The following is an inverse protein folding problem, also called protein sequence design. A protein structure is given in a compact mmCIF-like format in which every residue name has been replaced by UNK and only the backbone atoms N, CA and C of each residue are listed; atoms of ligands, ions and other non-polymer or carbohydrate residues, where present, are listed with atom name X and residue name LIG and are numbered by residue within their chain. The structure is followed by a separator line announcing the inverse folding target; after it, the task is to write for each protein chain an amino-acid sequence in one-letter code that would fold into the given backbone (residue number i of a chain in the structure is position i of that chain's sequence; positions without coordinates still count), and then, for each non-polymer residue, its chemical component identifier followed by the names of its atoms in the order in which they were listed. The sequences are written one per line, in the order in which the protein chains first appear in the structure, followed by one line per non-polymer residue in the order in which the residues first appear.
data_IF_410087179678
#
_entry.id   IF_410087179678
#
_cell.length_a   1.000
_cell.length_b   1.000
_cell.length_c   1.000
_cell.angle_alpha   90.00
_cell.angle_beta   90.00
_cell.angle_gamma   90.00
#
_symmetry.space_group_name_H-M   'P 1'
#
loop_
_entity.id
_entity.type
_entity.pdbx_description
1 polymer ?
#
# COMPACT_ATOMS: atom_id res chain seq x y z
N UNK A 1 -46.00 57.45 -43.33
CA UNK A 1 -45.95 59.21 -42.99
C UNK A 1 -47.03 58.87 -41.79
N UNK A 2 -46.46 59.18 -40.27
CA UNK A 2 -44.89 59.57 -39.83
C UNK A 2 -44.00 58.35 -40.27
N UNK A 3 -43.31 57.45 -38.78
CA UNK A 3 -42.35 58.58 -38.05
C UNK A 3 -41.33 57.75 -37.32
N UNK A 4 -39.80 57.67 -37.55
CA UNK A 4 -39.32 58.74 -36.94
C UNK A 4 -38.68 59.01 -35.39
N UNK A 5 -37.62 58.75 -35.26
CA UNK A 5 -36.48 58.92 -33.81
C UNK A 5 -36.41 57.53 -33.75
N UNK A 6 -35.44 57.57 -32.83
CA UNK A 6 -34.23 57.68 -32.67
C UNK A 6 -33.19 57.03 -32.36
N UNK A 7 -31.40 57.34 -32.84
CA UNK A 7 -30.66 55.77 -32.17
C UNK A 7 -29.94 57.03 -30.88
N UNK A 8 -29.86 55.47 -29.52
CA UNK A 8 -28.70 56.02 -28.58
C UNK A 8 -27.74 55.18 -28.52
N UNK A 9 -26.49 55.88 -28.44
CA UNK A 9 -25.21 55.14 -27.64
C UNK A 9 -24.23 55.69 -27.01
N UNK A 10 -23.61 55.09 -26.44
CA UNK A 10 -23.50 53.88 -25.41
C UNK A 10 -23.36 53.71 -24.28
N UNK A 11 -23.16 52.07 -23.59
CA UNK A 11 -23.13 52.28 -22.28
C UNK A 11 -22.18 51.25 -22.01
N UNK A 12 -21.42 50.57 -21.18
CA UNK A 12 -20.09 50.17 -21.01
C UNK A 12 -19.97 49.04 -19.26
N UNK A 13 -20.67 48.21 -19.31
CA UNK A 13 -20.61 47.52 -18.36
C UNK A 13 -19.26 46.89 -18.09
N UNK A 14 -19.01 47.37 -16.94
CA UNK A 14 -17.32 46.62 -16.22
C UNK A 14 -17.97 46.18 -15.26
N UNK A 15 -17.48 44.57 -15.42
CA UNK A 15 -17.17 43.20 -14.33
C UNK A 15 -16.36 42.44 -14.97
N UNK A 16 -15.21 42.37 -14.13
CA UNK A 16 -14.55 42.21 -13.35
C UNK A 16 -14.97 40.21 -12.89
N UNK A 17 -14.11 39.70 -12.37
CA UNK A 17 -14.17 38.67 -11.89
C UNK A 17 -14.63 37.63 -11.88
N UNK A 18 -14.16 36.31 -12.08
CA UNK A 18 -13.04 35.69 -11.44
C UNK A 18 -12.03 34.83 -12.45
N UNK A 19 -11.06 35.23 -12.27
CA UNK A 19 -10.02 33.57 -12.57
C UNK A 19 -10.30 32.81 -11.89
N UNK A 20 -11.35 31.45 -11.54
CA UNK A 20 -11.16 30.27 -11.07
C UNK A 20 -10.09 29.98 -11.18
N UNK A 21 -8.87 29.33 -9.95
CA UNK A 21 -7.63 28.59 -10.41
C UNK A 21 -7.55 27.37 -10.51
N UNK A 22 -7.15 26.42 -12.00
CA UNK A 22 -6.34 25.45 -11.54
C UNK A 22 -5.20 25.12 -11.42
N UNK A 23 -5.19 25.05 -10.21
CA UNK A 23 -3.66 25.30 -9.08
C UNK A 23 -4.12 23.96 -8.02
N UNK A 24 -3.22 23.26 -8.23
CA UNK A 24 -3.68 21.85 -7.95
C UNK A 24 -4.33 21.28 -8.87
N UNK A 25 -3.75 19.58 -9.57
CA UNK A 25 -2.93 18.79 -9.32
C UNK A 25 -1.79 18.91 -9.73
N UNK A 26 -0.48 20.10 -9.65
CA UNK A 26 0.94 18.98 -10.63
C UNK A 26 1.37 19.51 -9.66
N UNK A 27 1.67 18.32 -8.49
CA UNK A 27 2.77 18.27 -7.64
C UNK A 27 4.10 17.85 -8.66
N UNK A 28 4.90 18.28 -8.35
CA UNK A 28 5.87 17.84 -9.55
C UNK A 28 6.62 16.43 -9.32
N UNK A 29 6.63 15.88 -10.70
CA UNK A 29 6.84 14.34 -10.35
C UNK A 29 8.19 14.00 -10.04
N UNK A 30 9.25 14.94 -9.86
CA UNK A 30 10.40 14.74 -8.96
C UNK A 30 10.56 14.60 -7.53
N UNK A 31 9.15 14.69 -6.86
CA UNK A 31 9.07 14.66 -5.37
C UNK A 31 7.77 13.80 -5.25
N UNK A 32 7.88 12.63 -5.87
CA UNK A 32 7.15 11.33 -5.82
C UNK A 32 8.23 10.36 -6.03
N UNK A 33 8.19 9.32 -4.61
CA UNK A 33 8.43 8.18 -4.35
C UNK A 33 7.88 6.75 -4.72
N UNK A 34 8.71 5.90 -4.81
CA UNK A 34 7.62 4.31 -5.31
C UNK A 34 7.51 3.61 -4.55
N UNK A 35 6.28 3.54 -3.80
CA UNK A 35 6.65 2.46 -2.92
C UNK A 35 5.59 1.07 -3.41
N UNK A 36 6.30 -0.07 -3.04
CA UNK A 36 6.44 -1.49 -3.64
C UNK A 36 5.67 -1.99 -2.50
N UNK A 37 4.71 -2.93 -2.96
CA UNK A 37 3.91 -4.43 -2.42
C UNK A 37 4.38 -5.48 -2.38
N UNK A 38 4.67 -6.06 -3.84
CA UNK A 38 5.17 -7.44 -3.88
C UNK A 38 5.78 -7.54 -4.87
N UNK A 39 6.42 -8.45 -5.32
CA UNK A 39 7.26 -8.98 -6.95
C UNK A 39 6.09 -10.31 -7.17
N UNK A 40 5.35 -10.10 -8.69
CA UNK A 40 5.19 -11.04 -8.76
C UNK A 40 5.15 -11.68 -10.12
N UNK A 41 4.82 -12.71 -11.17
CA UNK A 41 4.84 -12.76 -12.61
C UNK A 41 4.10 -12.00 -13.30
N UNK A 42 4.47 -11.36 -14.19
CA UNK A 42 3.60 -10.42 -15.48
C UNK A 42 2.81 -11.42 -15.84
N UNK A 43 1.87 -11.89 -15.50
CA UNK A 43 0.87 -12.72 -16.43
C UNK A 43 -0.09 -11.77 -17.04
N UNK A 44 -0.74 -12.45 -18.22
CA UNK A 44 -2.08 -11.52 -18.98
C UNK A 44 -3.30 -11.56 -17.88
N UNK A 45 -3.65 -10.24 -17.87
CA UNK A 45 -5.25 -9.82 -16.90
C UNK A 45 -4.50 -9.44 -15.86
N UNK A 46 -3.27 -9.22 -15.42
CA UNK A 46 -2.32 -8.82 -14.48
C UNK A 46 -2.54 -7.03 -14.13
N UNK A 47 -2.83 -6.31 -15.42
CA UNK A 47 -2.49 -5.02 -15.12
C UNK A 47 -4.38 -4.28 -15.51
N UNK A 48 -5.07 -5.15 -15.57
CA UNK A 48 -6.64 -5.24 -16.14
C UNK A 48 -7.06 -5.43 -13.90
N UNK A 49 -6.41 -6.32 -13.21
CA UNK A 49 -6.54 -6.88 -12.18
C UNK A 49 -5.78 -5.25 -10.90
N UNK A 50 -4.52 -5.02 -11.52
CA UNK A 50 -3.82 -4.02 -10.98
C UNK A 50 -4.94 -2.70 -10.64
N UNK A 51 -5.48 -1.93 -11.92
CA UNK A 51 -5.93 -1.11 -12.44
C UNK A 51 -7.03 -0.18 -11.63
N UNK A 52 -7.67 -1.06 -10.90
CA UNK A 52 -8.90 -0.66 -9.97
C UNK A 52 -7.87 -0.58 -8.55
N UNK A 53 -7.38 -0.89 -8.31
CA UNK A 53 -6.98 -1.25 -6.96
C UNK A 53 -6.09 0.41 -6.40
N UNK A 54 -6.74 0.56 -4.81
CA UNK A 54 -6.19 1.78 -4.17
C UNK A 54 -4.90 1.28 -3.08
N UNK A 55 -4.24 1.95 -3.35
CA UNK A 55 -2.24 1.45 -2.06
C UNK A 55 -2.68 2.19 -1.33
N UNK A 56 -1.42 2.33 -0.17
CA UNK A 56 -1.14 3.20 0.45
C UNK A 56 -1.30 5.07 -0.24
N UNK A 57 -1.77 5.76 0.98
CA UNK A 57 -2.16 6.98 0.49
C UNK A 57 -3.02 6.82 -0.77
N UNK A 58 -4.21 6.29 -0.81
CA UNK A 58 -5.24 5.86 -1.86
C UNK A 58 -5.09 6.18 -3.45
N UNK A 59 -3.30 5.66 -3.63
CA UNK A 59 -2.20 6.16 -4.79
C UNK A 59 -2.99 5.11 -5.46
N UNK A 60 -3.51 5.07 -7.31
CA UNK A 60 -3.26 3.93 -8.08
C UNK A 60 -1.79 2.98 -7.84
N UNK A 61 -2.77 2.03 -7.91
CA UNK A 61 -1.91 0.84 -8.28
C UNK A 61 -1.64 0.24 -9.63
N UNK A 62 -0.29 0.42 -9.91
CA UNK A 62 0.70 -0.23 -11.33
C UNK A 62 1.29 -1.40 -10.96
N UNK A 63 2.32 -1.30 -12.10
CA UNK A 63 3.03 -2.73 -12.45
C UNK A 63 4.52 -1.92 -13.13
N UNK A 64 5.44 -2.10 -12.75
CA UNK A 64 6.49 -1.95 -13.32
C UNK A 64 7.14 -3.14 -13.36
N UNK A 65 7.38 -3.49 -14.37
CA UNK A 65 7.91 -4.86 -15.20
C UNK A 65 9.54 -4.48 -15.55
N UNK A 66 9.97 -5.75 -15.31
CA UNK A 66 11.04 -6.21 -15.94
C UNK A 66 11.52 -6.36 -17.83
N UNK A 67 12.63 -6.50 -17.83
CA UNK A 67 13.06 -6.74 -19.32
C UNK A 67 13.36 -8.36 -19.65
N UNK A 68 13.05 -8.98 -18.72
CA UNK A 68 13.60 -10.53 -19.14
C UNK A 68 12.77 -11.45 -19.31
N UNK A 69 13.11 -12.57 -19.88
CA UNK A 69 12.53 -13.94 -20.09
C UNK A 69 11.72 -14.62 -18.63
N UNK A 70 12.01 -14.34 -17.73
CA UNK A 70 10.78 -14.49 -16.50
C UNK A 70 9.67 -13.57 -16.39
N UNK A 71 9.61 -12.77 -17.24
CA UNK A 71 9.05 -12.18 -17.08
C UNK A 71 7.93 -11.66 -15.56
N UNK A 72 8.62 -10.66 -14.86
CA UNK A 72 8.41 -10.73 -13.24
C UNK A 72 7.81 -9.14 -13.63
N UNK A 73 6.80 -8.83 -12.38
CA UNK A 73 6.36 -7.40 -12.62
C UNK A 73 6.56 -7.00 -10.42
N UNK A 74 6.64 -6.04 -10.66
CA UNK A 74 6.90 -5.34 -9.47
C UNK A 74 5.77 -4.45 -8.66
N UNK A 75 4.75 -4.69 -8.29
CA UNK A 75 3.68 -3.90 -8.01
C UNK A 75 3.73 -2.84 -6.85
N UNK A 76 3.05 -1.64 -7.49
CA UNK A 76 3.78 -0.13 -6.52
C UNK A 76 2.95 0.90 -7.14
N UNK A 77 2.89 1.92 -6.15
CA UNK A 77 2.07 3.52 -6.32
C UNK A 77 2.93 3.72 -6.19
N UNK A 78 2.86 5.34 -6.66
CA UNK A 78 3.36 6.37 -6.52
C UNK A 78 3.13 7.46 -4.99
N UNK A 79 3.99 7.49 -4.67
CA UNK A 79 3.60 8.49 -2.93
C UNK A 79 4.24 9.57 -2.88
N UNK A 80 4.12 10.78 -1.95
CA UNK A 80 4.75 11.46 -1.27
C UNK A 80 5.79 11.74 -1.05
N UNK A 81 6.71 12.46 -1.47
CA UNK A 81 7.95 12.46 -1.03
C UNK A 81 8.21 12.70 0.78
N UNK A 82 6.88 13.79 0.52
CA UNK A 82 7.10 14.40 2.20
C UNK A 82 6.79 13.67 2.93
N UNK A 83 5.88 12.41 2.84
CA UNK A 83 5.48 11.98 4.03
C UNK A 83 6.24 10.24 4.04
N UNK A 84 7.02 10.20 2.97
CA UNK A 84 7.93 8.56 2.80
C UNK A 84 8.88 8.74 2.70
N UNK A 85 9.78 10.03 2.37
CA UNK A 85 11.54 9.97 2.60
C UNK A 85 11.64 9.65 4.06
N UNK A 86 13.33 9.53 3.65
CA UNK A 86 13.58 8.26 5.63
C UNK A 86 13.41 9.15 6.47
N UNK A 87 13.35 10.20 7.08
CA UNK A 87 13.24 10.72 8.18
C UNK A 87 11.74 11.00 8.61
N UNK A 88 11.02 11.59 7.39
CA UNK A 88 9.76 11.88 7.50
C UNK A 88 9.08 10.39 7.65
N UNK A 89 9.56 9.30 7.36
CA UNK A 89 9.01 7.87 7.43
C UNK A 89 9.21 7.42 8.57
N UNK A 90 10.33 7.31 9.12
CA UNK A 90 10.67 7.14 10.70
C UNK A 90 9.66 7.90 12.02
N UNK A 91 9.55 9.12 11.44
CA UNK A 91 8.21 9.61 12.63
C UNK A 91 7.23 9.42 12.34
N UNK A 92 6.51 9.15 11.26
CA UNK A 92 5.45 8.45 10.74
C UNK A 92 4.99 7.13 11.21
N UNK A 93 7.13 6.25 11.74
CA UNK A 93 6.54 5.09 11.76
C UNK A 93 6.06 4.49 13.76
N UNK A 94 6.52 5.94 14.31
CA UNK A 94 6.17 5.83 15.81
C UNK A 94 4.51 6.19 15.97
N UNK A 95 3.89 6.87 14.99
CA UNK A 95 2.15 7.22 14.49
C UNK A 95 1.95 5.97 14.44
N UNK A 96 0.94 5.17 15.56
CA UNK A 96 0.10 4.02 15.49
C UNK A 96 -1.00 3.80 14.36
N UNK A 97 -1.29 5.30 14.53
CA UNK A 97 -3.26 5.62 13.20
C UNK A 97 -2.25 5.46 11.90
N UNK A 98 -1.13 6.28 11.46
CA UNK A 98 -0.38 6.48 10.21
C UNK A 98 0.01 4.74 9.85
N UNK A 99 0.66 4.29 10.75
CA UNK A 99 1.23 3.20 10.49
C UNK A 99 0.08 2.05 10.63
N UNK A 100 -1.09 1.64 11.16
CA UNK A 100 -2.28 0.97 10.78
C UNK A 100 -2.96 1.27 9.47
N UNK A 101 -3.18 2.38 9.46
CA UNK A 101 -3.91 3.06 7.81
C UNK A 101 -3.13 2.38 6.70
N UNK A 102 -1.82 2.57 6.87
CA UNK A 102 -0.13 2.40 5.88
C UNK A 102 -0.38 0.46 5.61
N UNK A 103 -0.31 -0.22 7.33
CA UNK A 103 -0.34 -1.60 6.79
C UNK A 103 -1.55 -2.00 6.27
N UNK A 104 -2.72 -1.46 6.76
CA UNK A 104 -3.67 -2.24 5.77
C UNK A 104 -4.17 -1.76 4.22
N UNK A 105 -3.78 -0.66 3.85
CA UNK A 105 -3.48 -0.43 2.61
C UNK A 105 -2.61 -1.33 2.05
N UNK A 106 -1.23 -1.40 2.81
CA UNK A 106 -0.36 -2.54 1.72
C UNK A 106 -0.70 -3.76 1.94
N UNK A 107 -1.61 -4.45 3.03
CA UNK A 107 -2.12 -5.93 2.58
C UNK A 107 -3.45 -5.84 2.28
N UNK A 108 -4.30 -5.15 1.85
CA UNK A 108 -5.03 -5.04 1.05
C UNK A 108 -4.68 -5.17 -0.39
N UNK A 109 -3.89 -4.36 -0.95
CA UNK A 109 -3.14 -4.79 -2.22
C UNK A 109 -2.64 -6.54 -2.24
N UNK A 110 -1.85 -6.61 -1.23
CA UNK A 110 -1.44 -8.20 -1.53
C UNK A 110 -2.96 -9.07 -1.50
N UNK A 111 -3.95 -8.92 -0.84
CA UNK A 111 -4.80 -9.90 -0.71
C UNK A 111 -5.33 -9.95 -2.06
N UNK A 112 -5.67 -8.64 -2.80
CA UNK A 112 -6.49 -8.83 -3.43
C UNK A 112 -5.42 -9.51 -5.23
N UNK A 113 -4.00 -9.22 -4.99
CA UNK A 113 -3.02 -9.95 -5.72
C UNK A 113 -2.82 -11.37 -5.38
N UNK A 114 -3.32 -11.86 -4.25
CA UNK A 114 -3.44 -13.25 -3.90
C UNK A 114 -4.04 -14.07 -4.23
N UNK A 115 -5.63 -13.50 -4.43
CA UNK A 115 -6.55 -14.04 -4.78
C UNK A 115 -6.63 -14.19 -6.49
N UNK A 116 -5.85 -13.79 -7.05
CA UNK A 116 -5.08 -13.95 -8.77
C UNK A 116 -3.68 -14.60 -8.90
N UNK A 117 -3.06 -14.47 -8.21
CA UNK A 117 -1.40 -14.92 -8.37
C UNK A 117 -0.16 -15.29 -7.71
N UNK A 118 0.19 -16.18 -7.42
CA UNK A 118 1.46 -16.17 -6.84
C UNK A 118 2.16 -15.09 -6.52
N UNK A 119 2.27 -14.62 -5.41
CA UNK A 119 3.03 -13.17 -4.50
C UNK A 119 3.62 -13.59 -3.81
N UNK A 120 5.45 -12.69 -3.91
CA UNK A 120 5.89 -12.67 -2.95
C UNK A 120 5.68 -11.15 -2.36
N UNK A 121 5.34 -11.01 -0.87
CA UNK A 121 4.90 -9.85 -0.07
C UNK A 121 6.30 -8.90 0.12
N UNK A 122 6.48 -7.77 0.05
CA UNK A 122 7.69 -7.20 0.41
C UNK A 122 7.47 -6.73 1.64
N UNK A 123 8.17 -6.26 2.72
CA UNK A 123 8.09 -5.43 3.94
C UNK A 123 7.70 -4.24 3.64
N UNK A 124 6.75 -4.21 4.77
CA UNK A 124 5.97 -2.62 4.81
C UNK A 124 6.80 -1.64 4.55
N UNK A 125 6.58 -0.42 3.63
CA UNK A 125 7.25 0.80 3.39
C UNK A 125 8.62 0.92 2.86
N UNK A 126 8.63 -0.46 2.09
CA UNK A 126 9.81 -0.61 0.93
C UNK A 126 9.50 0.21 0.03
N UNK A 127 10.17 1.09 -0.22
CA UNK A 127 10.33 2.54 -1.06
C UNK A 127 11.65 2.79 -1.87
N UNK A 128 11.27 2.92 -3.14
CA UNK A 128 12.36 3.69 -4.02
C UNK A 128 12.34 4.94 -4.48
N UNK A 129 13.85 5.57 -4.78
CA UNK A 129 13.71 6.88 -5.70
C UNK A 129 12.31 7.12 -6.46
N UNK A 130 12.71 5.98 -7.70
CA UNK A 130 11.69 6.22 -8.89
C UNK A 130 11.40 5.13 -9.76
N UNK A 131 10.74 4.20 -10.39
CA UNK A 131 10.65 3.33 -10.96
C UNK A 131 11.74 2.72 -11.58
N UNK A 132 12.28 3.36 -11.81
CA UNK A 132 13.84 2.85 -12.68
C UNK A 132 14.52 2.59 -11.45
N UNK A 133 14.67 2.99 -10.74
CA UNK A 133 15.34 2.10 -8.90
C UNK A 133 14.57 0.91 -8.96
N UNK A 134 13.58 0.64 -8.86
CA UNK A 134 12.42 -0.09 -8.36
C UNK A 134 12.90 -1.41 -9.24
N UNK A 135 12.71 -0.82 -10.78
CA UNK A 135 12.94 -1.80 -12.07
C UNK A 135 14.83 -2.42 -11.62
N UNK A 136 15.61 -1.87 -11.54
CA UNK A 136 16.53 -2.04 -11.40
C UNK A 136 17.34 -3.45 -10.11
N UNK A 137 16.35 -3.09 -9.03
CA UNK A 137 16.14 -3.78 -8.41
C UNK A 137 15.39 -5.38 -8.59
N UNK A 138 14.22 -4.96 -9.10
CA UNK A 138 13.62 -6.64 -9.69
C UNK A 138 14.54 -7.28 -10.89
N UNK A 139 14.80 -6.60 -11.90
CA UNK A 139 16.04 -6.96 -12.68
C UNK A 139 17.49 -7.78 -12.04
N UNK A 140 18.10 -7.00 -10.84
CA UNK A 140 19.36 -7.83 -10.13
C UNK A 140 18.52 -9.09 -9.65
N UNK A 141 17.49 -8.55 -8.64
CA UNK A 141 17.22 -9.88 -8.00
C UNK A 141 16.04 -11.00 -9.15
N UNK A 142 16.42 -10.88 -10.28
CA UNK A 142 15.69 -11.93 -10.98
C UNK A 142 15.40 -12.88 -10.71
N UNK A 143 16.27 -13.65 -10.31
CA UNK A 143 16.26 -15.17 -10.88
C UNK A 143 15.98 -15.84 -8.84
N UNK A 144 16.62 -15.16 -7.98
CA UNK A 144 16.09 -15.01 -6.89
C UNK A 144 14.43 -15.09 -6.35
N UNK A 145 13.98 -14.26 -7.05
CA UNK A 145 12.38 -13.62 -7.35
C UNK A 145 11.46 -15.01 -8.01
N UNK A 146 12.06 -14.95 -9.21
CA UNK A 146 11.58 -16.19 -10.06
C UNK A 146 11.42 -17.83 -9.67
N UNK A 147 12.88 -18.19 -8.64
CA UNK A 147 12.61 -19.55 -8.13
C UNK A 147 12.13 -19.63 -6.79
N UNK A 148 11.93 -17.73 -6.13
CA UNK A 148 10.66 -18.07 -5.35
C UNK A 148 9.37 -17.93 -5.22
N UNK A 149 9.25 -17.57 -6.63
CA UNK A 149 7.82 -17.25 -6.71
C UNK A 149 7.13 -18.96 -7.46
N UNK A 150 7.92 -19.50 -8.44
CA UNK A 150 8.05 -21.01 -8.68
C UNK A 150 7.76 -22.18 -7.17
N UNK A 151 8.54 -22.02 -6.30
CA UNK A 151 8.27 -22.65 -5.30
C UNK A 151 7.31 -22.60 -4.37
N UNK A 152 6.59 -21.26 -4.49
CA UNK A 152 5.24 -20.62 -4.16
C UNK A 152 4.48 -21.10 -4.78
N UNK A 153 4.30 -21.31 -6.25
CA UNK A 153 3.20 -21.81 -7.28
C UNK A 153 2.48 -22.99 -6.44
N UNK A 154 0.95 -22.70 -6.15
CA UNK A 154 0.07 -23.73 -6.52
C UNK A 154 0.10 -23.74 -4.52
N UNK A 155 0.49 -23.38 -3.66
CA UNK A 155 0.73 -23.08 -2.12
C UNK A 155 -0.47 -22.42 -1.72
N UNK A 156 -0.56 -22.31 -0.35
CA UNK A 156 -1.46 -21.31 0.55
C UNK A 156 -0.63 -21.35 1.90
N UNK A 157 -0.58 -19.87 2.31
CA UNK A 157 -0.15 -19.85 3.93
C UNK A 157 -1.30 -20.00 5.00
N UNK A 158 -0.72 -20.85 5.94
CA UNK A 158 -2.08 -21.09 7.03
C UNK A 158 -1.14 -20.85 8.26
N UNK A 159 -1.71 -19.16 8.83
CA UNK A 159 -1.61 -19.12 10.24
C UNK A 159 -2.16 -19.86 11.33
N UNK A 160 -1.85 -20.58 12.39
CA UNK A 160 -2.91 -21.29 13.10
C UNK A 160 -2.70 -20.91 14.72
N UNK A 161 -3.21 -20.55 15.22
CA UNK A 161 -2.87 -19.81 16.82
C UNK A 161 -3.54 -21.33 17.36
N UNK A 162 -3.30 -21.25 18.70
CA UNK A 162 -3.69 -22.35 19.47
C UNK A 162 -3.88 -21.81 21.10
N UNK A 163 -5.18 -21.24 21.90
CA UNK A 163 -4.52 -21.26 23.14
C UNK A 163 -5.52 -22.17 24.11
N UNK A 164 -4.73 -22.15 24.83
CA UNK A 164 -4.86 -23.03 25.69
C UNK A 164 -4.88 -22.33 27.57
N UNK A 165 -6.00 -23.13 27.90
CA UNK A 165 -6.29 -22.68 29.18
C UNK A 165 -5.52 -23.02 30.53
N UNK A 166 -4.61 -22.74 31.31
CA UNK A 166 -4.11 -23.42 32.27
C UNK A 166 -5.11 -24.56 33.35
N UNK A 167 -5.25 -25.59 32.96
CA UNK A 167 -6.16 -26.69 34.05
C UNK A 167 -5.58 -26.24 35.65
N UNK A 168 -6.75 -25.76 36.58
CA UNK A 168 -6.83 -25.53 37.88
C UNK A 168 -6.00 -26.93 38.48
N UNK A 169 -4.73 -27.09 38.62
CA UNK A 169 -4.42 -28.25 39.57
C UNK A 169 -5.11 -28.39 40.49
N UNK A 170 -5.63 -30.06 41.51
CA UNK A 170 -6.52 -29.96 42.17
C UNK A 170 -6.25 -29.77 43.63
N UNK A 171 -6.66 -28.56 44.02
CA UNK A 171 -5.75 -28.34 45.46
C UNK A 171 -5.59 -30.17 46.48
N UNK A 172 -4.15 -29.68 46.55
CA UNK A 172 -3.41 -31.05 47.53
C UNK A 172 -4.48 -31.53 48.58
N UNK A 173 -4.63 -32.16 49.10
CA UNK A 173 -6.15 -32.98 50.35
C UNK A 173 -4.67 -32.32 50.89
N UNK A 174 -5.70 -31.27 52.19
CA UNK A 174 -4.87 -30.65 53.10
C UNK A 174 -4.43 -32.18 54.26
N UNK A 175 -3.57 -32.07 54.49
CA UNK A 175 -2.80 -33.38 55.40
C UNK A 175 -3.12 -32.89 57.06
N UNK A 176 -3.78 -33.96 57.43
CA UNK A 176 -4.70 -33.28 58.84
C UNK A 176 -3.60 -33.27 59.47
N UNK A 177 -3.59 -32.18 60.45
CA UNK A 177 -2.23 -32.08 61.02
C UNK A 177 -2.29 -33.34 62.02
N UNK A 178 -1.42 -33.95 62.23
CA UNK A 178 -0.83 -35.27 63.30
C UNK A 178 -1.27 -34.55 65.29
N UNK A 179 -2.19 -35.34 65.80
CA UNK A 179 -2.20 -34.74 67.24
C UNK A 179 -0.67 -35.28 67.77
N UNK A 180 -0.17 -34.26 68.53
CA UNK A 180 1.18 -34.19 69.15
C UNK A 180 0.61 -34.80 70.41
N UNK A 181 1.02 -36.11 70.55
CA UNK A 181 1.04 -36.79 72.14
C UNK A 181 2.66 -37.18 72.54
N UNK A 182 3.12 -36.95 73.52
CA UNK A 182 4.12 -36.97 73.96
C UNK A 182 4.22 -38.60 74.87
N UNK A 183 5.16 -39.01 74.71
CA UNK A 183 5.61 -40.44 75.56
C UNK A 183 7.07 -41.02 75.83
#
# INVERSE_FOLDING_TARGET
MPSARARPSPQRRKRRGTRAAVAGEVLAMSDLLTYAYAVVRNAEGLRETTAPLRGVADSPVSLVTDTGDDQLGLVVSHVSGQDFQEDALKQHLEDLEWLEAVARAHHGVIEALAERTTVLPLRLATVYLDDNRAREVLEAGRTMFAERLARLSEHVEWGVKIYVEPSAAPAAPAVPAADLTPG
#
